data_IF_952038804016
#
_entry.id   IF_952038804016
#
_cell.length_a   1.000
_cell.length_b   1.000
_cell.length_c   1.000
_cell.angle_alpha   90.00
_cell.angle_beta   90.00
_cell.angle_gamma   90.00
#
_symmetry.space_group_name_H-M   'P 1'
#
loop_
_entity.id
_entity.type
_entity.pdbx_description
1 polymer ?
#
# COMPACT_ATOMS: atom_id res chain seq x y z
N UNK A 1 -6.69 38.12 -17.05
CA UNK A 1 -6.59 37.34 -15.57
C UNK A 1 -5.84 36.60 -15.90
N UNK A 2 -4.05 35.97 -15.02
CA UNK A 2 -3.95 34.76 -15.10
C UNK A 2 -4.89 33.79 -15.02
N UNK A 3 -4.89 32.31 -15.17
CA UNK A 3 -5.70 31.19 -14.97
C UNK A 3 -5.10 30.75 -13.72
N UNK A 4 -6.12 31.09 -12.67
CA UNK A 4 -5.21 30.08 -11.37
C UNK A 4 -5.39 28.39 -11.22
N UNK A 5 -3.95 28.12 -10.64
CA UNK A 5 -3.40 26.88 -10.78
C UNK A 5 -2.33 26.49 -9.58
N UNK A 6 -3.22 25.84 -8.81
CA UNK A 6 -2.15 25.27 -7.56
C UNK A 6 -0.92 24.20 -8.47
N UNK A 7 0.07 24.22 -7.83
CA UNK A 7 1.01 23.44 -7.75
C UNK A 7 2.39 22.87 -7.06
N UNK A 8 2.34 21.41 -7.01
CA UNK A 8 2.71 20.34 -6.36
C UNK A 8 3.76 20.14 -6.80
N UNK A 9 5.11 20.18 -6.48
CA UNK A 9 6.65 19.88 -6.91
C UNK A 9 7.26 18.28 -5.81
N UNK A 10 6.57 17.25 -6.03
CA UNK A 10 7.64 16.48 -5.18
C UNK A 10 9.37 16.38 -5.05
N UNK A 11 9.18 16.43 -6.70
CA UNK A 11 10.74 16.09 -6.74
C UNK A 11 11.39 17.58 -7.76
N UNK A 12 12.87 17.34 -7.82
CA UNK A 12 12.90 18.42 -8.82
C UNK A 12 12.43 17.86 -10.24
N UNK A 13 12.13 19.24 -11.16
CA UNK A 13 11.72 19.16 -12.40
C UNK A 13 10.25 17.89 -12.40
N UNK A 14 9.55 17.23 -11.21
CA UNK A 14 8.45 16.55 -11.26
C UNK A 14 7.53 17.33 -10.57
N UNK A 15 6.53 17.88 -11.19
CA UNK A 15 5.25 18.73 -10.60
C UNK A 15 4.16 17.96 -11.11
N UNK A 16 2.86 18.37 -10.41
CA UNK A 16 1.81 18.33 -10.95
C UNK A 16 1.01 19.64 -10.90
N UNK A 17 0.29 19.84 -11.36
CA UNK A 17 -1.29 21.05 -11.40
C UNK A 17 -2.10 20.47 -11.92
N UNK A 18 -2.81 21.62 -10.94
CA UNK A 18 -4.44 21.56 -11.30
C UNK A 18 -5.11 23.10 -11.69
N UNK A 19 -6.03 23.47 -12.12
CA UNK A 19 -6.51 24.40 -12.21
C UNK A 19 -8.53 23.78 -12.12
N UNK A 20 -9.48 24.19 -11.72
CA UNK A 20 -10.35 23.79 -11.43
C UNK A 20 -11.07 25.11 -11.83
N UNK A 21 -11.92 25.03 -13.20
CA UNK A 21 -12.70 26.18 -13.59
C UNK A 21 -13.78 26.57 -12.94
N UNK A 22 -14.60 27.94 -12.22
CA UNK A 22 -15.61 28.58 -11.95
C UNK A 22 -16.68 27.79 -11.36
N UNK A 23 -17.26 27.09 -12.58
CA UNK A 23 -18.26 26.20 -12.65
C UNK A 23 -18.39 24.79 -12.13
N UNK A 24 -16.85 24.25 -12.32
CA UNK A 24 -16.81 22.97 -11.53
C UNK A 24 -16.46 23.11 -10.15
N UNK A 25 -15.64 24.62 -9.57
CA UNK A 25 -15.48 24.92 -8.30
C UNK A 25 -16.85 24.75 -7.47
N UNK A 26 -17.78 25.38 -8.38
CA UNK A 26 -19.53 25.85 -7.71
C UNK A 26 -19.56 24.46 -7.39
N UNK A 27 -20.33 24.02 -8.45
CA UNK A 27 -20.94 22.50 -8.41
C UNK A 27 -19.95 21.14 -7.69
N UNK A 28 -19.19 21.14 -7.74
CA UNK A 28 -18.27 20.01 -7.41
C UNK A 28 -18.36 19.11 -8.40
N UNK A 29 -18.49 19.63 -9.32
CA UNK A 29 -18.45 18.47 -10.55
C UNK A 29 -18.02 19.33 -12.24
N UNK A 30 -17.39 18.34 -13.36
CA UNK A 30 -17.32 19.20 -14.19
C UNK A 30 -15.60 18.47 -14.69
N UNK A 31 -15.37 19.83 -15.39
CA UNK A 31 -14.17 19.76 -16.42
C UNK A 31 -13.12 20.17 -15.17
N UNK A 32 -12.20 19.25 -15.09
CA UNK A 32 -10.83 19.65 -14.47
C UNK A 32 -9.54 19.80 -15.65
N UNK A 33 -8.66 20.88 -15.27
CA UNK A 33 -7.27 20.83 -15.92
C UNK A 33 -6.14 20.24 -15.43
N UNK A 34 -5.28 19.52 -15.73
CA UNK A 34 -4.05 19.00 -14.72
C UNK A 34 -3.41 19.10 -16.03
N UNK A 35 -2.23 19.32 -15.33
CA UNK A 35 -0.36 19.10 -15.96
C UNK A 35 0.26 17.96 -15.16
N UNK A 36 1.11 17.19 -15.75
CA UNK A 36 2.17 16.35 -15.38
C UNK A 36 3.19 16.42 -16.01
N UNK A 37 4.44 17.19 -15.29
CA UNK A 37 5.76 17.21 -16.01
C UNK A 37 6.95 16.27 -15.36
N UNK A 38 7.54 15.77 -15.98
CA UNK A 38 8.48 14.82 -15.20
C UNK A 38 9.85 14.71 -16.18
N UNK A 39 11.57 15.00 -15.97
CA UNK A 39 12.06 14.15 -16.46
C UNK A 39 11.81 12.74 -17.53
N UNK A 40 12.59 12.50 -18.58
CA UNK A 40 12.51 11.62 -19.62
C UNK A 40 13.21 10.33 -19.01
N UNK A 41 13.80 10.55 -17.97
CA UNK A 41 15.35 9.71 -17.23
C UNK A 41 14.20 8.80 -16.31
N UNK A 42 13.15 9.04 -15.96
CA UNK A 42 12.21 8.41 -15.43
C UNK A 42 11.15 7.40 -16.79
N UNK A 43 10.58 6.01 -16.30
CA UNK A 43 10.31 5.30 -17.10
C UNK A 43 8.62 5.95 -17.37
N UNK A 44 8.17 6.33 -16.05
CA UNK A 44 6.74 6.94 -16.03
C UNK A 44 6.72 7.97 -15.10
N UNK A 45 5.95 9.10 -15.09
CA UNK A 45 5.02 9.69 -14.24
C UNK A 45 3.75 9.20 -13.96
N UNK A 46 3.03 9.55 -12.64
CA UNK A 46 1.63 9.15 -12.37
C UNK A 46 1.38 9.90 -11.25
N UNK A 47 0.14 10.76 -11.22
CA UNK A 47 -1.01 11.38 -10.31
C UNK A 47 -2.19 10.81 -10.49
N UNK A 48 -2.73 10.28 -9.03
CA UNK A 48 -3.78 9.39 -8.89
C UNK A 48 -4.60 10.66 -8.34
N UNK A 49 -5.96 10.58 -8.01
CA UNK A 49 -6.96 10.67 -7.28
C UNK A 49 -6.69 9.70 -6.52
N UNK A 50 -7.37 10.33 -5.01
CA UNK A 50 -7.58 9.64 -3.77
C UNK A 50 -6.29 9.38 -3.25
N UNK A 51 -6.60 8.30 -1.63
CA UNK A 51 -5.49 8.45 -0.70
C UNK A 51 -4.11 7.38 -0.78
N UNK A 52 -4.62 6.43 -2.01
CA UNK A 52 -4.09 5.19 -1.73
C UNK A 52 -4.24 4.63 -3.72
N UNK A 53 -3.38 3.88 -3.81
CA UNK A 53 -3.46 3.17 -5.29
C UNK A 53 -4.60 2.71 -5.26
N UNK A 54 -4.64 1.82 -4.38
CA UNK A 54 -6.26 1.15 -4.12
C UNK A 54 -7.83 2.17 -4.36
N UNK A 55 -8.78 1.53 -5.50
CA UNK A 55 -9.84 2.48 -5.42
C UNK A 55 -9.40 3.81 -5.75
N UNK A 56 -8.02 4.43 -6.89
CA UNK A 56 -7.68 5.21 -6.91
C UNK A 56 -8.14 5.58 -8.91
N UNK A 57 -8.26 6.62 -8.96
CA UNK A 57 -8.28 7.25 -10.61
C UNK A 57 -6.73 7.47 -10.70
N UNK A 58 -6.29 6.87 -12.30
CA UNK A 58 -4.80 7.32 -11.95
C UNK A 58 -4.31 7.72 -13.85
N UNK A 59 -3.91 8.89 -13.68
CA UNK A 59 -3.12 9.40 -15.06
C UNK A 59 -1.81 8.73 -15.05
N UNK A 60 -1.36 8.09 -15.89
CA UNK A 60 0.14 7.44 -15.82
C UNK A 60 0.28 8.21 -17.15
N UNK A 61 1.63 8.87 -17.43
CA UNK A 61 2.38 9.37 -18.42
C UNK A 61 3.72 8.92 -19.10
N UNK A 62 4.00 8.35 -19.94
CA UNK A 62 5.17 8.02 -20.80
C UNK A 62 5.56 8.79 -22.00
N UNK A 63 6.93 8.82 -22.16
CA UNK A 63 6.80 9.05 -23.95
C UNK A 63 5.99 8.48 -24.96
N UNK A 64 5.79 9.26 -25.84
CA UNK A 64 5.40 8.44 -27.25
C UNK A 64 6.35 7.38 -27.70
N UNK A 65 6.10 6.15 -28.59
CA UNK A 65 7.03 5.47 -29.28
C UNK A 65 8.15 6.03 -29.92
N UNK A 66 7.91 7.36 -30.64
CA UNK A 66 8.99 7.80 -31.14
C UNK A 66 9.53 8.94 -30.43
N UNK A 67 9.29 8.91 -29.27
CA UNK A 67 10.02 9.79 -28.16
C UNK A 67 9.31 10.96 -27.85
N UNK A 68 8.62 11.66 -29.07
CA UNK A 68 8.67 13.16 -29.32
C UNK A 68 7.12 13.84 -28.24
N UNK A 69 5.83 12.76 -28.68
CA UNK A 69 5.57 13.22 -27.74
C UNK A 69 5.06 12.29 -26.30
N UNK A 70 3.96 12.13 -25.78
CA UNK A 70 3.40 11.50 -24.46
C UNK A 70 2.24 10.75 -24.95
N UNK A 71 2.06 9.45 -24.34
CA UNK A 71 1.17 8.63 -24.05
C UNK A 71 0.49 8.64 -22.57
N UNK A 72 -1.16 9.44 -22.31
CA UNK A 72 -1.64 9.74 -21.55
C UNK A 72 -2.69 8.33 -21.24
N UNK A 73 -2.31 7.01 -20.30
CA UNK A 73 -3.12 6.47 -19.63
C UNK A 73 -3.83 6.45 -18.63
N UNK A 74 -4.61 6.32 -18.90
CA UNK A 74 -5.98 6.39 -17.40
C UNK A 74 -6.40 5.10 -16.92
N UNK A 75 -5.98 5.05 -15.58
CA UNK A 75 -5.89 3.57 -15.07
C UNK A 75 -6.78 3.19 -14.00
N UNK A 76 -7.48 2.12 -13.72
CA UNK A 76 -8.38 2.15 -12.21
C UNK A 76 -6.74 1.40 -11.26
N UNK A 77 -7.15 1.93 -10.06
CA UNK A 77 -6.36 1.44 -9.22
C UNK A 77 -7.28 0.16 -8.34
N UNK A 78 -7.03 -0.68 -8.24
CA UNK A 78 -7.82 -1.97 -7.79
C UNK A 78 -6.93 -2.92 -6.06
N UNK A 79 -5.85 -1.98 -6.07
CA UNK A 79 -5.29 -2.75 -5.35
C UNK A 79 -3.66 -2.22 -5.37
N UNK A 80 -2.74 -3.06 -4.49
CA UNK A 80 -1.03 -2.58 -4.60
C UNK A 80 -0.99 -3.36 -5.80
N UNK A 81 -1.13 -3.44 -6.95
CA UNK A 81 -0.90 -4.46 -8.49
C UNK A 81 -1.28 -3.39 -9.01
N UNK A 82 -0.34 -3.64 -10.66
CA UNK A 82 -0.19 -2.92 -11.67
C UNK A 82 -1.57 -2.35 -12.39
N UNK A 83 -1.59 -0.99 -11.74
CA UNK A 83 -3.01 -0.77 -12.61
C UNK A 83 -3.55 -1.02 -14.28
N UNK A 84 -4.58 -1.34 -14.57
CA UNK A 84 -4.91 -1.61 -15.96
C UNK A 84 -5.90 -0.28 -16.27
N UNK A 85 -5.45 -0.45 -17.77
CA UNK A 85 -6.04 1.09 -18.82
C UNK A 85 -7.30 0.93 -18.82
N UNK A 86 -7.85 2.12 -18.37
CA UNK A 86 -9.69 1.89 -18.47
C UNK A 86 -10.00 3.15 -19.55
N UNK A 87 -10.84 2.95 -20.49
CA UNK A 87 -11.68 3.64 -21.22
C UNK A 87 -12.97 4.70 -20.77
N UNK A 88 -13.26 4.25 -19.08
CA UNK A 88 -14.16 4.98 -18.02
C UNK A 88 -13.90 6.04 -18.03
N UNK A 89 -12.79 6.69 -17.72
CA UNK A 89 -12.00 8.12 -17.63
C UNK A 89 -12.07 8.59 -18.87
N UNK A 90 -12.76 10.03 -19.05
CA UNK A 90 -12.87 10.93 -20.07
C UNK A 90 -11.95 11.91 -19.89
N UNK A 91 -10.47 11.39 -20.18
CA UNK A 91 -9.43 12.48 -20.44
C UNK A 91 -8.95 12.40 -21.33
N UNK A 92 -8.45 13.32 -21.86
CA UNK A 92 -7.73 13.94 -22.82
C UNK A 92 -6.65 14.33 -23.03
N UNK A 93 -5.32 14.49 -23.89
CA UNK A 93 -4.37 15.22 -23.83
C UNK A 93 -4.74 16.71 -24.59
N UNK A 94 -4.21 17.70 -24.29
CA UNK A 94 -4.15 19.46 -24.26
C UNK A 94 -2.70 19.67 -24.75
N UNK A 95 -3.07 20.70 -26.26
CA UNK A 95 -1.97 21.77 -26.62
C UNK A 95 -1.23 21.79 -25.30
N UNK A 96 -0.09 21.64 -25.80
CA UNK A 96 1.42 22.05 -24.82
C UNK A 96 1.60 20.53 -24.52
N UNK A 97 1.00 19.46 -24.72
CA UNK A 97 2.09 18.02 -24.24
C UNK A 97 2.34 17.95 -25.21
N UNK A 98 4.11 16.92 -24.49
CA UNK A 98 4.68 16.13 -25.72
C UNK A 98 6.28 16.19 -24.72
N UNK A 99 7.68 16.03 -25.66
CA UNK A 99 8.60 15.98 -24.80
C UNK A 99 9.45 16.80 -25.46
N UNK A 100 10.05 18.02 -24.53
CA UNK A 100 11.07 19.09 -24.63
C UNK A 100 12.13 19.22 -23.79
N UNK A 101 13.23 19.35 -23.89
CA UNK A 101 14.25 19.59 -23.18
C UNK A 101 14.66 18.39 -22.24
N UNK A 102 14.21 17.36 -22.29
CA UNK A 102 14.20 15.88 -21.64
C UNK A 102 12.94 16.05 -20.29
N UNK A 103 11.97 16.40 -20.61
CA UNK A 103 11.18 16.86 -19.34
C UNK A 103 9.48 16.38 -20.97
N UNK A 104 9.58 15.26 -20.18
CA UNK A 104 7.76 14.93 -20.67
C UNK A 104 6.72 15.84 -19.95
N UNK A 105 5.73 16.32 -21.00
CA UNK A 105 4.90 17.29 -20.25
C UNK A 105 3.32 16.58 -20.68
N UNK A 106 2.27 16.66 -19.98
CA UNK A 106 0.99 16.05 -20.01
C UNK A 106 -0.14 17.23 -20.01
N UNK A 107 -0.67 18.22 -20.61
CA UNK A 107 -1.42 18.76 -20.40
C UNK A 107 -2.80 18.17 -20.35
N UNK A 108 -3.50 17.58 -19.33
CA UNK A 108 -4.97 17.23 -19.50
C UNK A 108 -6.03 17.45 -18.81
N UNK A 109 -7.22 17.33 -20.07
CA UNK A 109 -8.87 17.91 -19.47
C UNK A 109 -9.51 16.32 -19.09
N UNK A 110 -9.95 16.48 -18.10
CA UNK A 110 -10.71 15.38 -17.44
C UNK A 110 -12.49 16.16 -17.07
N UNK A 111 -13.14 15.11 -17.85
CA UNK A 111 -14.55 15.56 -17.62
C UNK A 111 -15.20 15.07 -17.13
N UNK A 112 -15.17 13.67 -16.41
CA UNK A 112 -15.89 13.08 -15.61
C UNK A 112 -14.95 12.75 -14.27
N UNK A 113 -14.19 13.36 -13.94
CA UNK A 113 -12.76 12.62 -12.95
C UNK A 113 -14.00 13.26 -11.30
N UNK A 114 -14.73 13.67 -11.55
CA UNK A 114 -15.77 13.89 -10.13
C UNK A 114 -16.27 12.41 -9.51
N UNK A 115 -15.95 11.47 -9.83
CA UNK A 115 -16.92 9.81 -9.60
C UNK A 115 -16.10 9.17 -10.76
N UNK A 116 -15.58 7.76 -10.29
CA UNK A 116 -15.17 6.88 -11.18
C UNK A 116 -15.28 5.32 -10.42
N UNK A 117 -14.90 4.59 -10.75
CA UNK A 117 -15.55 2.95 -10.01
C UNK A 117 -14.39 3.20 -8.96
N UNK A 118 -14.85 2.84 -7.58
CA UNK A 118 -13.80 2.65 -6.49
C UNK A 118 -13.13 4.44 -5.70
N UNK A 119 -14.49 5.16 -6.16
CA UNK A 119 -13.95 6.42 -5.39
C UNK A 119 -14.84 8.04 -5.98
N UNK A 120 -14.72 9.20 -5.55
CA UNK A 120 -15.59 10.10 -5.70
C UNK A 120 -14.44 11.23 -5.06
N UNK A 121 -14.18 12.35 -5.74
CA UNK A 121 -13.65 13.73 -5.84
C UNK A 121 -14.74 14.58 -5.91
N UNK A 122 -14.84 15.52 -4.67
CA UNK A 122 -15.80 17.03 -4.73
C UNK A 122 -14.60 18.01 -4.85
N UNK A 123 -14.82 18.76 -6.01
CA UNK A 123 -14.18 19.78 -6.10
C UNK A 123 -14.07 21.27 -5.18
N UNK A 124 -15.52 21.33 -5.03
CA UNK A 124 -16.20 22.30 -4.48
C UNK A 124 -15.32 22.32 -3.16
N UNK A 125 -14.28 21.39 -2.30
CA UNK A 125 -14.00 21.23 -1.32
C UNK A 125 -12.54 22.07 -1.19
N UNK A 126 -11.78 22.83 -0.17
CA UNK A 126 -10.86 23.31 -0.15
C UNK A 126 -9.26 22.58 -0.18
N UNK A 127 -9.60 21.25 0.03
CA UNK A 127 -8.46 20.15 -0.36
C UNK A 127 -9.22 19.00 -0.11
N UNK A 128 -8.37 18.10 -1.36
CA UNK A 128 -8.35 16.55 -1.76
C UNK A 128 -6.98 15.67 -1.37
N UNK A 129 -7.39 14.45 -1.11
CA UNK A 129 -6.39 13.44 -1.38
C UNK A 129 -6.04 13.08 -2.54
N UNK A 130 -4.67 12.89 -3.00
CA UNK A 130 -4.33 12.57 -4.39
C UNK A 130 -2.74 12.02 -3.39
N UNK A 131 -2.60 11.11 -4.56
CA UNK A 131 -1.24 10.16 -5.12
C UNK A 131 0.33 10.54 -6.21
N UNK A 132 0.88 10.72 -6.03
CA UNK A 132 1.76 10.22 -7.00
C UNK A 132 2.85 9.29 -6.81
N UNK A 133 3.40 9.12 -8.35
CA UNK A 133 4.48 8.20 -8.52
C UNK A 133 5.31 8.37 -9.50
N UNK A 134 6.79 8.09 -9.85
CA UNK A 134 7.62 8.01 -10.62
C UNK A 134 8.16 6.40 -10.84
N UNK A 135 8.19 6.25 -12.14
CA UNK A 135 8.82 5.17 -12.55
C UNK A 135 10.98 5.11 -12.66
N UNK A 136 11.21 4.25 -11.66
CA UNK A 136 12.63 4.40 -11.52
C UNK A 136 13.06 2.93 -12.85
N UNK A 137 13.86 3.35 -13.69
CA UNK A 137 14.98 2.77 -14.80
C UNK A 137 15.35 2.92 -15.80
N UNK A 138 15.54 2.09 -17.20
CA UNK A 138 15.91 2.78 -18.02
C UNK A 138 14.30 3.63 -18.80
N UNK A 139 14.92 4.68 -19.88
CA UNK A 139 13.56 5.20 -20.58
C UNK A 139 12.98 4.34 -21.29
N UNK A 140 11.11 4.47 -20.89
CA UNK A 140 10.51 3.62 -21.14
C UNK A 140 9.48 4.65 -22.72
N UNK A 141 9.19 3.93 -23.73
CA UNK A 141 8.87 4.71 -24.65
C UNK A 141 7.51 3.73 -25.67
N UNK A 142 6.04 4.01 -25.44
CA UNK A 142 5.49 2.96 -26.38
C UNK A 142 4.38 4.58 -26.51
N UNK A 143 3.19 3.73 -27.53
CA UNK A 143 1.89 4.24 -27.66
C UNK A 143 0.96 3.57 -27.28
N UNK A 144 1.29 2.45 -26.83
CA UNK A 144 0.26 1.38 -26.04
C UNK A 144 -0.22 1.54 -24.75
N UNK A 145 -1.94 2.18 -24.60
CA UNK A 145 -2.36 2.82 -23.59
C UNK A 145 -2.20 1.44 -22.23
N UNK A 146 -1.96 0.23 -22.47
CA UNK A 146 -2.09 -0.57 -21.66
C UNK A 146 -0.98 -1.29 -20.96
N UNK A 147 0.22 -0.54 -21.38
CA UNK A 147 1.64 -0.90 -21.32
C UNK A 147 1.90 -1.07 -20.13
N UNK A 148 3.21 -2.22 -19.94
CA UNK A 148 3.37 -2.50 -18.39
C UNK A 148 4.24 -1.55 -17.99
N UNK A 149 4.67 -1.09 -16.75
CA UNK A 149 5.31 -0.35 -16.29
C UNK A 149 5.83 -0.64 -14.97
N UNK A 150 7.28 -0.34 -14.66
CA UNK A 150 7.84 -0.61 -13.39
C UNK A 150 7.17 -0.59 -12.36
N UNK A 151 7.21 -1.08 -11.25
CA UNK A 151 7.07 -0.57 -9.80
C UNK A 151 7.37 0.50 -9.77
N UNK A 152 6.79 1.41 -9.09
CA UNK A 152 7.44 2.46 -8.51
C UNK A 152 8.02 2.38 -7.03
N UNK A 153 9.21 2.73 -7.08
CA UNK A 153 10.18 2.15 -5.92
C UNK A 153 9.36 2.98 -4.86
N UNK A 154 10.03 2.62 -3.56
CA UNK A 154 9.41 3.89 -2.45
C UNK A 154 9.68 4.78 -2.14
N UNK A 155 10.93 5.42 -2.70
CA UNK A 155 11.49 6.73 -3.23
C UNK A 155 10.77 7.42 -3.79
N UNK A 156 10.03 7.35 -4.61
CA UNK A 156 9.20 7.88 -6.23
C UNK A 156 7.63 7.66 -5.53
N UNK A 157 7.82 7.47 -4.44
CA UNK A 157 5.62 7.89 -4.90
C UNK A 157 5.55 7.75 -3.26
N UNK A 158 4.30 9.01 -3.21
CA UNK A 158 3.62 8.99 -1.84
C UNK A 158 2.21 9.77 -2.13
N UNK A 159 1.60 9.65 -0.74
CA UNK A 159 0.04 10.33 -0.94
C UNK A 159 0.22 11.82 -0.30
N UNK A 160 -0.83 12.57 -0.60
CA UNK A 160 -0.59 13.83 -0.03
C UNK A 160 -1.81 14.94 0.07
N UNK A 161 -2.16 15.49 0.81
CA UNK A 161 -3.37 16.29 0.81
C UNK A 161 -3.24 17.52 -0.08
N UNK A 162 -4.12 17.70 -0.86
CA UNK A 162 -3.57 18.81 -2.16
C UNK A 162 -4.51 19.99 -1.96
N UNK A 163 -3.98 21.34 -1.41
CA UNK A 163 -4.98 23.06 -1.31
C UNK A 163 -5.33 23.08 -2.81
N UNK A 164 -6.53 23.34 -3.13
CA UNK A 164 -7.36 23.52 -4.26
C UNK A 164 -7.54 24.86 -4.56
N UNK A 165 -7.44 25.73 -2.74
CA UNK A 165 -8.19 26.97 -3.07
C UNK A 165 -7.26 27.78 -3.80
N UNK A 166 -6.15 27.51 -4.61
CA UNK A 166 -5.19 28.46 -5.32
C UNK A 166 -5.28 27.78 -6.83
N UNK A 167 -5.86 26.36 -6.89
CA UNK A 167 -6.49 26.04 -8.06
C UNK A 167 -8.01 26.68 -8.85
N UNK A 168 -8.63 27.15 -7.98
CA UNK A 168 -10.28 27.74 -8.50
C UNK A 168 -10.33 28.88 -9.36
N UNK A 169 -10.65 29.02 -9.74
CA UNK A 169 -11.50 29.95 -11.24
C UNK A 169 -11.12 30.06 -12.52
N UNK A 170 -11.71 30.87 -13.40
CA UNK A 170 -11.62 30.72 -14.45
C UNK A 170 -12.66 30.41 -15.30
N UNK A 171 -12.17 30.19 -16.69
CA UNK A 171 -13.02 29.51 -17.77
C UNK A 171 -12.56 28.28 -18.07
N UNK A 172 -13.70 27.35 -18.53
CA UNK A 172 -13.38 26.12 -18.62
C UNK A 172 -12.22 25.68 -20.06
N UNK A 173 -11.43 26.30 -20.28
CA UNK A 173 -10.07 26.41 -21.50
C UNK A 173 -9.10 26.17 -20.60
N UNK A 174 -7.56 25.17 -21.58
CA UNK A 174 -6.62 25.33 -21.64
C UNK A 174 -5.79 26.04 -20.71
N UNK A 175 -5.70 25.71 -19.18
CA UNK A 175 -4.45 27.20 -18.19
C UNK A 175 -3.13 27.19 -18.81
N UNK A 176 -2.64 25.81 -19.04
CA UNK A 176 -1.68 25.52 -19.18
C UNK A 176 -0.79 26.25 -20.85
N UNK A 177 -1.48 26.72 -21.34
CA UNK A 177 -1.19 27.53 -22.61
C UNK A 177 -1.29 28.76 -22.26
N UNK A 178 0.11 29.89 -22.58
CA UNK A 178 -0.60 31.12 -22.44
C UNK A 178 -1.60 31.48 -23.45
N UNK A 179 -1.97 31.98 -22.77
CA UNK A 179 -3.27 32.94 -23.25
C UNK A 179 -2.58 33.97 -24.91
N UNK A 180 -2.32 33.97 -25.67
CA UNK A 180 -1.80 34.76 -26.13
C UNK A 180 -2.03 36.03 -26.61
N UNK A 181 -2.99 36.70 -25.54
CA UNK A 181 -4.06 38.08 -25.83
C UNK A 181 -2.34 39.24 -26.12
N UNK A 182 -2.55 40.00 -27.29
CA UNK A 182 -1.92 40.84 -27.57
C UNK A 182 -2.15 41.70 -26.61
N UNK A 183 -1.46 42.56 -26.01
CA UNK A 183 -1.20 44.11 -25.32
C UNK A 183 -1.51 44.18 -24.16
N UNK A 184 -0.42 44.33 -23.13
CA UNK A 184 -0.36 45.13 -21.69
C UNK A 184 0.58 44.80 -20.99
N UNK A 185 1.75 45.36 -21.04
CA UNK A 185 2.39 45.46 -19.99
C UNK A 185 2.12 44.94 -18.46
N UNK A 186 2.90 43.80 -18.70
CA UNK A 186 3.34 43.56 -16.83
C UNK A 186 4.98 43.25 -16.17
N UNK A 187 5.20 44.66 -15.63
CA UNK A 187 6.80 44.75 -15.40
C UNK A 187 7.28 43.81 -14.88
N UNK A 188 7.98 43.45 -15.43
CA UNK A 188 9.10 42.09 -15.06
C UNK A 188 10.14 42.63 -13.78
N UNK A 189 10.10 42.09 -12.70
CA UNK A 189 10.56 42.69 -11.45
C UNK A 189 11.63 41.23 -11.02
N UNK A 190 12.81 40.84 -11.98
CA UNK A 190 13.31 39.75 -11.29
C UNK A 190 14.33 40.69 -10.95
N UNK A 191 15.31 40.79 -10.21
CA UNK A 191 16.80 40.64 -9.41
C UNK A 191 17.65 39.95 -8.61
N UNK A 192 18.52 39.04 -9.42
CA UNK A 192 19.12 38.64 -8.41
C UNK A 192 20.85 39.27 -8.39
N UNK A 193 21.36 39.87 -7.39
CA UNK A 193 22.43 40.32 -7.51
C UNK A 193 23.77 39.73 -6.52
N UNK A 194 24.60 39.34 -6.56
CA UNK A 194 25.72 38.99 -5.93
C UNK A 194 25.71 39.75 -4.44
N UNK A 195 26.89 38.91 -3.64
CA UNK A 195 27.24 39.42 -1.80
C UNK A 195 28.39 40.44 -2.34
N UNK A 196 28.86 40.95 -1.42
CA UNK A 196 29.68 41.95 -0.85
C UNK A 196 29.77 42.80 0.45
N UNK A 197 30.95 42.85 1.10
CA UNK A 197 31.33 42.98 2.50
C UNK A 197 30.82 43.98 3.70
N UNK A 198 30.89 43.60 4.73
CA UNK A 198 31.18 44.90 5.77
C UNK A 198 30.12 45.99 6.36
N UNK A 199 30.03 46.11 7.10
CA UNK A 199 30.17 46.54 8.88
C UNK A 199 28.63 47.72 9.20
N UNK A 200 28.49 47.43 10.77
CA UNK A 200 28.26 48.50 12.12
C UNK A 200 27.02 49.05 11.52
N UNK A 201 26.33 48.69 12.86
CA UNK A 201 25.20 50.03 13.93
C UNK A 201 23.72 49.54 13.92
N UNK A 202 24.07 48.69 15.00
CA UNK A 202 22.74 49.01 16.59
C UNK A 202 21.64 49.82 16.32
N UNK A 203 20.42 49.09 16.40
CA UNK A 203 19.20 48.99 17.57
C UNK A 203 18.27 48.54 17.75
N UNK A 204 17.95 47.74 18.87
CA UNK A 204 16.85 47.02 18.81
C UNK A 204 15.35 48.36 19.45
N UNK A 205 14.43 47.68 19.65
CA UNK A 205 13.94 47.15 21.08
C UNK A 205 13.08 46.06 21.04
N UNK A 206 13.07 45.30 21.64
CA UNK A 206 12.30 44.44 22.27
C UNK A 206 11.27 44.42 22.14
N UNK A 207 10.07 43.78 21.96
CA UNK A 207 8.15 43.30 22.05
C UNK A 207 8.51 42.07 22.26
N UNK A 208 8.32 41.46 23.49
CA UNK A 208 7.59 40.43 24.01
C UNK A 208 6.48 40.26 23.53
N UNK A 209 5.57 39.48 23.04
CA UNK A 209 4.34 39.23 23.20
C UNK A 209 3.83 37.67 23.01
N UNK A 210 3.89 37.21 24.15
CA UNK A 210 2.84 35.82 24.68
C UNK A 210 2.29 35.34 23.37
N UNK A 211 2.70 33.81 23.60
CA UNK A 211 2.09 32.70 22.74
C UNK A 211 0.95 32.77 23.58
N UNK A 212 -0.29 32.86 23.32
CA UNK A 212 -1.96 32.15 23.57
C UNK A 212 -2.14 30.92 23.16
N UNK A 213 -1.42 29.83 23.71
CA UNK A 213 -2.11 28.30 23.29
C UNK A 213 -3.70 28.60 23.48
N UNK A 214 -3.83 28.12 22.21
CA UNK A 214 -5.46 27.95 22.01
C UNK A 214 -5.87 26.55 21.46
N UNK A 215 -5.80 25.63 22.09
CA UNK A 215 -6.21 24.00 22.21
C UNK A 215 -7.78 24.04 22.07
N UNK A 216 -8.38 23.98 20.62
CA UNK A 216 -9.37 23.58 19.95
C UNK A 216 -9.58 22.41 19.77
N UNK A 217 -10.03 21.33 20.31
CA UNK A 217 -10.61 20.00 20.52
C UNK A 217 -11.27 19.73 19.06
N UNK A 218 -10.83 19.23 18.28
CA UNK A 218 -11.57 19.09 17.14
C UNK A 218 -11.92 17.09 17.39
N UNK A 219 -13.07 17.32 17.17
CA UNK A 219 -13.57 15.94 17.14
C UNK A 219 -12.88 14.92 16.09
N UNK A 220 -12.35 14.04 15.78
CA UNK A 220 -11.81 13.09 14.78
C UNK A 220 -13.33 12.53 13.88
N UNK A 221 -13.16 13.46 12.84
CA UNK A 221 -13.46 12.87 11.55
C UNK A 221 -12.64 12.07 11.31
N UNK A 222 -12.72 10.53 10.94
CA UNK A 222 -11.90 9.50 10.79
C UNK A 222 -11.31 9.79 8.93
N UNK A 223 -10.36 10.93 8.65
CA UNK A 223 -9.28 11.13 7.87
C UNK A 223 -8.76 9.71 8.03
N UNK A 224 -8.40 9.07 6.56
CA UNK A 224 -7.44 7.80 6.67
C UNK A 224 -6.22 8.61 7.02
N UNK A 225 -5.38 7.74 7.33
CA UNK A 225 -4.09 8.35 7.97
C UNK A 225 -3.09 7.09 7.59
N UNK A 226 -2.45 7.33 6.36
CA UNK A 226 -1.68 6.91 5.39
C UNK A 226 -0.50 6.04 6.60
N UNK A 227 -0.06 7.32 7.14
CA UNK A 227 1.41 6.38 8.19
C UNK A 227 1.15 5.40 8.92
N UNK A 228 -0.46 5.81 9.70
CA UNK A 228 -0.75 4.84 10.97
C UNK A 228 -1.24 3.41 9.79
N UNK A 229 -1.87 3.81 8.67
CA UNK A 229 -2.15 2.25 7.69
C UNK A 229 -0.76 1.23 7.90
N UNK A 230 0.78 2.14 6.85
CA UNK A 230 2.10 1.83 6.65
C UNK A 230 2.38 0.77 8.40
N UNK A 231 1.99 1.53 9.18
CA UNK A 231 2.69 0.79 10.49
C UNK A 231 1.83 -0.42 10.62
N UNK A 232 0.41 -0.35 10.38
CA UNK A 232 -0.64 -1.54 11.10
C UNK A 232 0.20 -2.54 9.73
N UNK A 233 -0.16 -2.18 8.48
CA UNK A 233 0.48 -3.50 7.78
C UNK A 233 1.77 -3.96 7.71
N UNK A 234 2.68 -2.63 8.61
CA UNK A 234 3.92 -3.37 9.27
C UNK A 234 3.45 -4.60 10.07
N UNK A 235 2.94 -3.82 11.03
CA UNK A 235 2.66 -4.64 12.17
C UNK A 235 1.76 -6.08 12.53
N UNK A 236 0.93 -6.38 11.37
CA UNK A 236 0.26 -7.04 10.86
C UNK A 236 0.93 -8.07 9.97
N UNK A 237 2.24 -7.79 9.45
CA UNK A 237 3.07 -8.73 8.45
C UNK A 237 3.83 -9.39 9.49
N UNK A 238 4.66 -8.64 10.14
CA UNK A 238 5.81 -9.18 11.28
C UNK A 238 5.06 -10.06 12.36
N UNK A 239 4.08 -9.66 12.62
CA UNK A 239 3.21 -10.70 13.53
C UNK A 239 2.81 -12.16 13.14
N UNK A 240 2.25 -12.02 11.61
CA UNK A 240 1.97 -12.81 11.18
C UNK A 240 2.32 -14.02 10.70
N UNK A 241 4.01 -13.24 10.70
CA UNK A 241 4.96 -13.85 9.57
C UNK A 241 5.70 -14.82 11.29
N UNK A 242 5.72 -13.98 12.27
CA UNK A 242 6.29 -14.54 13.66
C UNK A 242 5.57 -15.88 13.78
N UNK A 243 4.46 -15.97 13.71
CA UNK A 243 3.25 -16.60 14.08
C UNK A 243 4.07 -18.26 12.97
N UNK A 244 3.59 -18.18 11.63
CA UNK A 244 3.84 -19.16 10.59
C UNK A 244 5.46 -19.59 10.48
N UNK A 245 6.31 -18.62 10.37
CA UNK A 245 7.55 -19.27 10.24
C UNK A 245 8.21 -19.62 11.69
N UNK A 246 7.98 -18.71 12.54
CA UNK A 246 8.74 -19.19 13.41
C UNK A 246 7.38 -20.20 15.11
N UNK A 247 5.96 -19.54 15.72
CA UNK A 247 6.17 -20.33 17.13
C UNK A 247 5.16 -21.32 16.68
N UNK A 248 4.30 -21.57 15.08
CA UNK A 248 3.64 -22.92 15.11
C UNK A 248 4.36 -23.92 14.60
N UNK A 249 5.28 -23.88 13.90
CA UNK A 249 6.49 -25.28 13.57
C UNK A 249 7.31 -25.59 14.53
N UNK A 250 7.41 -24.29 15.35
CA UNK A 250 8.31 -24.58 16.31
C UNK A 250 7.79 -25.43 17.48
N UNK A 251 6.74 -25.51 17.77
CA UNK A 251 5.69 -26.15 18.78
C UNK A 251 5.47 -27.36 18.41
N UNK A 252 5.44 -27.75 16.99
CA UNK A 252 5.72 -28.96 16.67
C UNK A 252 6.74 -29.83 15.97
N UNK A 253 7.93 -28.74 15.59
CA UNK A 253 8.89 -29.92 15.88
C UNK A 253 9.15 -29.77 17.64
N UNK A 254 9.01 -29.24 18.38
CA UNK A 254 9.53 -29.79 19.67
C UNK A 254 8.72 -31.16 20.38
N UNK A 255 7.25 -31.48 20.31
CA UNK A 255 6.51 -32.18 20.74
C UNK A 255 6.80 -33.29 19.71
N UNK A 256 7.73 -33.65 18.90
CA UNK A 256 8.28 -34.71 17.98
C UNK A 256 9.60 -34.82 17.97
N UNK A 257 10.88 -34.05 18.41
CA UNK A 257 12.46 -34.19 18.41
C UNK A 257 12.92 -34.35 20.21
N UNK A 258 11.46 -33.84 21.03
CA UNK A 258 12.18 -34.07 22.52
C UNK A 258 11.14 -35.37 22.99
N UNK A 259 11.10 -35.58 24.57
CA UNK A 259 10.55 -36.86 24.87
C UNK A 259 10.99 -36.41 26.59
N UNK A 260 10.60 -35.61 27.21
CA UNK A 260 11.07 -35.35 28.47
C UNK A 260 9.20 -35.56 29.02
N UNK A 261 9.77 -35.32 30.61
CA UNK A 261 8.52 -34.92 31.52
C UNK A 261 7.71 -33.58 31.38
N UNK A 262 6.98 -33.22 30.82
CA UNK A 262 6.04 -32.03 30.22
C UNK A 262 6.31 -30.92 28.87
N UNK A 263 7.13 -32.15 27.72
CA UNK A 263 7.75 -31.54 26.68
C UNK A 263 5.82 -30.99 25.96
N UNK A 264 4.53 -31.89 26.30
CA UNK A 264 3.58 -31.48 25.89
C UNK A 264 2.79 -29.92 26.82
N UNK A 265 3.51 -29.65 27.82
CA UNK A 265 2.81 -28.65 28.30
C UNK A 265 3.97 -26.85 27.51
N UNK A 266 5.08 -27.70 26.96
CA UNK A 266 5.68 -26.40 26.08
C UNK A 266 5.35 -26.50 25.14
N UNK A 267 4.66 -27.46 24.35
CA UNK A 267 4.37 -27.59 23.18
C UNK A 267 2.78 -26.52 22.90
N UNK A 268 2.08 -26.55 24.68
CA UNK A 268 0.68 -26.19 24.62
C UNK A 268 1.15 -25.08 24.66
N UNK A 269 2.13 -24.40 25.48
CA UNK A 269 2.66 -23.11 26.01
C UNK A 269 2.87 -22.26 24.67
N UNK A 270 3.97 -22.87 23.63
CA UNK A 270 4.23 -22.02 22.20
C UNK A 270 2.98 -21.90 21.67
N UNK A 271 2.07 -23.15 21.56
CA UNK A 271 0.82 -23.16 20.43
C UNK A 271 -0.35 -22.02 21.10
N UNK A 272 -0.19 -21.25 22.38
CA UNK A 272 -1.29 -20.80 22.81
C UNK A 272 -0.61 -19.50 22.56
N UNK A 273 0.72 -18.98 22.74
CA UNK A 273 1.42 -17.66 22.66
C UNK A 273 1.39 -17.38 21.13
N UNK A 274 1.27 -18.44 20.03
CA UNK A 274 1.25 -18.39 18.68
C UNK A 274 0.04 -18.00 18.43
N UNK A 275 -1.04 -18.90 19.24
CA UNK A 275 -2.58 -18.37 18.64
C UNK A 275 -2.85 -17.03 18.82
N UNK A 276 -2.70 -16.10 20.42
CA UNK A 276 -2.82 -15.12 20.89
C UNK A 276 -2.36 -14.05 19.43
N UNK A 277 -1.15 -14.28 19.26
CA UNK A 277 -0.35 -13.35 18.65
C UNK A 277 -1.19 -13.37 17.47
N UNK A 278 -1.68 -14.73 16.99
CA UNK A 278 -2.67 -14.78 15.25
C UNK A 278 -4.02 -13.88 15.73
N UNK A 279 -4.13 -14.10 16.79
CA UNK A 279 -5.53 -13.10 16.72
C UNK A 279 -5.76 -11.81 16.68
N UNK A 280 -4.64 -11.22 16.98
CA UNK A 280 -4.33 -9.63 16.94
C UNK A 280 -3.50 -9.75 15.47
N UNK A 281 -3.04 -10.18 14.98
CA UNK A 281 -2.48 -10.10 13.93
C UNK A 281 -4.11 -10.09 12.65
N UNK A 282 -4.44 -11.02 13.09
CA UNK A 282 -6.09 -11.08 12.30
C UNK A 282 -6.62 -9.99 12.82
N UNK A 283 -6.55 -9.32 13.64
CA UNK A 283 -7.74 -8.04 13.96
C UNK A 283 -7.44 -6.81 13.14
N UNK A 284 -5.60 -7.08 13.28
CA UNK A 284 -5.23 -5.92 12.67
C UNK A 284 -5.41 -5.64 11.09
N UNK A 285 -5.37 -7.35 10.41
CA UNK A 285 -5.99 -7.57 9.39
C UNK A 285 -7.60 -7.34 8.58
N UNK A 286 -8.60 -7.39 9.42
CA UNK A 286 -9.61 -7.16 9.98
C UNK A 286 -9.98 -5.40 9.75
N UNK A 287 -9.15 -4.46 10.53
CA UNK A 287 -9.18 -3.44 10.38
C UNK A 287 -8.05 -2.44 9.32
N UNK A 288 -7.85 -3.22 8.62
CA UNK A 288 -7.11 -3.39 7.13
C UNK A 288 -8.40 -2.83 6.16
N UNK A 289 -8.97 -4.37 6.29
CA UNK A 289 -9.80 -4.78 5.26
C UNK A 289 -11.27 -3.63 5.97
N UNK A 290 -11.59 -3.25 6.63
CA UNK A 290 -12.75 -2.25 7.18
C UNK A 290 -12.00 -1.04 6.63
N UNK A 291 -10.80 -0.89 6.99
CA UNK A 291 -9.93 0.74 6.05
C UNK A 291 -10.04 0.75 4.76
N UNK A 292 -9.78 -0.11 3.83
CA UNK A 292 -10.03 -0.05 2.68
C UNK A 292 -10.21 -1.76 2.74
N UNK A 293 -11.51 -1.89 1.63
CA UNK A 293 -12.02 -3.23 1.48
C UNK A 293 -11.43 -3.89 0.06
N UNK A 294 -10.94 -5.24 0.39
CA UNK A 294 -10.66 -5.46 -0.38
C UNK A 294 -10.62 -6.75 -1.16
N UNK A 295 -12.22 -6.59 -0.94
CA UNK A 295 -13.07 -8.07 -1.13
C UNK A 295 -13.13 -8.73 -1.67
N UNK A 296 -11.74 -8.97 -2.95
CA UNK A 296 -11.75 -10.10 -4.17
C UNK A 296 -10.48 -10.47 -4.18
N UNK A 297 -9.69 -10.47 -3.20
CA UNK A 297 -7.96 -10.41 -2.86
C UNK A 297 -7.82 -11.96 -2.08
N UNK A 298 -7.08 -12.98 -2.72
CA UNK A 298 -7.00 -14.68 -2.08
C UNK A 298 -6.52 -14.37 -0.97
N UNK A 299 -5.15 -13.37 -0.49
CA UNK A 299 -4.90 -13.09 0.89
C UNK A 299 -6.02 -13.06 1.81
N UNK A 300 -6.79 -12.19 2.18
CA UNK A 300 -7.73 -12.00 3.02
C UNK A 300 -8.30 -13.24 3.02
N UNK A 301 -9.30 -13.39 2.37
CA UNK A 301 -10.16 -14.63 1.59
C UNK A 301 -9.62 -15.56 2.58
N UNK A 302 -8.22 -16.62 2.23
CA UNK A 302 -7.73 -17.49 2.00
C UNK A 302 -7.27 -17.66 4.33
N UNK A 303 -6.73 -16.10 4.37
CA UNK A 303 -6.58 -16.18 5.95
C UNK A 303 -7.44 -16.07 6.82
N UNK A 304 -8.96 -15.51 6.52
CA UNK A 304 -10.22 -16.08 7.07
C UNK A 304 -10.23 -17.70 7.59
N UNK A 305 -10.47 -18.21 6.34
CA UNK A 305 -10.19 -19.42 6.58
C UNK A 305 -9.02 -20.41 7.30
N UNK A 306 -8.24 -19.65 7.18
CA UNK A 306 -7.23 -19.97 8.15
C UNK A 306 -7.25 -19.98 9.59
N UNK A 307 -7.69 -18.60 10.03
CA UNK A 307 -7.92 -18.31 11.16
C UNK A 307 -9.54 -19.00 12.06
N UNK A 308 -10.65 -19.21 10.54
CA UNK A 308 -11.20 -20.29 11.70
C UNK A 308 -11.36 -21.15 11.55
N UNK A 309 -10.31 -21.85 10.73
CA UNK A 309 -9.44 -23.58 11.08
C UNK A 309 -8.64 -23.29 12.80
N UNK A 310 -7.93 -22.56 12.66
CA UNK A 310 -7.23 -22.97 13.86
C UNK A 310 -8.10 -22.46 14.95
N UNK A 311 -8.87 -21.46 14.70
CA UNK A 311 -9.64 -21.33 16.26
C UNK A 311 -10.04 -22.34 17.23
N UNK A 312 -10.15 -23.52 16.01
CA UNK A 312 -11.00 -24.78 16.11
C UNK A 312 -9.90 -25.68 17.25
N UNK A 313 -8.60 -25.59 16.80
CA UNK A 313 -7.39 -26.54 16.86
C UNK A 313 -7.14 -26.72 18.57
N UNK A 314 -7.18 -25.93 19.12
CA UNK A 314 -6.93 -26.23 20.87
C UNK A 314 -8.13 -27.25 21.19
N UNK A 315 -9.06 -27.01 20.60
CA UNK A 315 -9.88 -27.93 21.24
C UNK A 315 -9.96 -29.45 20.89
N UNK A 316 -9.33 -29.44 19.60
CA UNK A 316 -8.76 -30.89 19.27
C UNK A 316 -7.39 -31.91 19.40
N UNK A 317 -7.06 -30.71 19.92
CA UNK A 317 -5.37 -30.84 20.48
C UNK A 317 -5.91 -31.39 22.10
N UNK A 318 -6.53 -31.07 22.70
CA UNK A 318 -6.71 -30.98 24.51
C UNK A 318 -8.15 -32.31 23.97
N UNK A 319 -8.92 -32.50 23.37
CA UNK A 319 -9.03 -34.14 22.63
C UNK A 319 -8.40 -35.01 22.18
N UNK A 320 -7.74 -34.50 21.52
CA UNK A 320 -6.46 -35.54 20.81
C UNK A 320 -5.53 -36.29 22.16
N UNK A 321 -5.23 -35.47 22.69
CA UNK A 321 -4.28 -35.26 24.04
C UNK A 321 -5.07 -36.38 25.02
N UNK A 322 -5.96 -36.32 25.82
CA UNK A 322 -6.96 -37.13 26.29
C UNK A 322 -7.08 -38.41 26.05
N UNK A 323 -7.81 -38.10 24.72
CA UNK A 323 -8.13 -39.62 23.76
C UNK A 323 -6.74 -40.55 23.50
N UNK A 324 -5.66 -39.65 23.21
CA UNK A 324 -4.18 -40.39 22.87
C UNK A 324 -3.97 -41.25 24.51
N UNK A 325 -3.72 -40.77 25.58
CA UNK A 325 -3.23 -41.14 26.74
C UNK A 325 -3.75 -42.08 27.24
N UNK A 326 -5.72 -42.18 26.93
CA UNK A 326 -6.16 -43.09 27.90
C UNK A 326 -6.54 -43.91 26.69
N UNK A 327 -6.24 -44.24 25.25
CA UNK A 327 -6.18 -45.01 24.19
C UNK A 327 -4.78 -45.99 24.41
N UNK A 328 -3.28 -45.54 24.72
CA UNK A 328 -2.23 -46.13 25.20
C UNK A 328 -2.85 -46.87 26.49
N UNK A 329 -2.97 -46.21 27.67
CA UNK A 329 -3.59 -47.01 28.62
C UNK A 329 -4.36 -47.92 28.62
N UNK A 330 -5.41 -47.75 27.91
CA UNK A 330 -6.67 -49.01 27.51
C UNK A 330 -5.42 -50.28 26.56
N UNK A 331 -5.01 -50.00 25.41
CA UNK A 331 -4.09 -51.03 24.89
C UNK A 331 -2.80 -51.52 25.66
N UNK A 332 -1.98 -50.86 26.95
CA UNK A 332 -1.23 -51.40 27.65
C UNK A 332 -1.95 -52.62 28.24
N UNK A 333 -3.42 -51.86 29.08
CA UNK A 333 -4.07 -52.92 30.11
C UNK A 333 -4.63 -54.25 28.93
N UNK A 334 -4.74 -54.26 27.66
CA UNK A 334 -4.89 -55.17 26.47
C UNK A 334 -4.08 -55.83 25.80
N UNK A 335 -2.71 -55.79 26.24
CA UNK A 335 -1.68 -56.27 25.82
C UNK A 335 -1.73 -55.81 24.02
N UNK A 336 -2.24 -54.98 23.67
CA UNK A 336 -2.14 -55.03 22.12
C UNK A 336 -1.68 -53.31 21.98
N UNK A 337 -1.49 -53.30 20.48
CA UNK A 337 -0.43 -52.15 20.25
C UNK A 337 -1.78 -50.56 20.23
N UNK A 338 -1.24 -49.42 20.52
CA UNK A 338 -2.03 -48.15 20.82
C UNK A 338 -2.39 -47.99 19.41
N UNK A 339 -3.75 -47.74 18.42
CA UNK A 339 -3.49 -47.17 17.48
C UNK A 339 -4.19 -45.79 17.91
N UNK A 340 -3.74 -44.43 16.30
CA UNK A 340 -4.57 -43.82 16.47
C UNK A 340 -5.94 -43.67 16.30
N UNK A 341 -6.22 -42.47 17.13
CA UNK A 341 -7.45 -41.82 17.37
C UNK A 341 -7.83 -41.01 15.94
N UNK A 342 -9.08 -41.29 15.60
CA UNK A 342 -9.94 -39.98 14.61
C UNK A 342 -9.41 -38.49 14.62
N UNK A 343 -9.70 -38.28 16.13
CA UNK A 343 -8.89 -36.68 16.72
C UNK A 343 -7.22 -36.81 16.48
N UNK A 344 -7.04 -37.78 16.43
CA UNK A 344 -5.32 -37.95 15.80
C UNK A 344 -5.04 -37.05 15.00
N UNK A 345 -5.96 -37.98 14.00
CA UNK A 345 -5.59 -37.68 12.61
C UNK A 345 -6.14 -36.39 12.09
N UNK A 346 -7.20 -35.72 12.66
CA UNK A 346 -7.63 -34.45 12.38
C UNK A 346 -6.74 -33.37 13.27
N UNK A 347 -6.29 -33.40 14.20
CA UNK A 347 -5.41 -32.63 14.85
C UNK A 347 -4.34 -32.26 14.34
N UNK A 348 -3.87 -33.74 13.93
CA UNK A 348 -1.79 -33.58 13.16
C UNK A 348 -2.24 -33.06 11.72
N UNK A 349 -3.14 -33.43 10.96
CA UNK A 349 -3.49 -33.51 9.89
C UNK A 349 -3.73 -31.91 9.29
N UNK A 350 -4.54 -31.34 10.17
CA UNK A 350 -5.00 -29.78 9.95
C UNK A 350 -3.80 -29.10 10.64
N UNK A 351 -3.59 -29.07 11.61
CA UNK A 351 -1.79 -28.95 11.90
C UNK A 351 -1.10 -28.52 10.37
N UNK A 352 -0.86 -29.34 9.91
CA UNK A 352 0.23 -29.56 8.82
C UNK A 352 -0.69 -28.66 7.51
N UNK A 353 -1.57 -28.56 6.98
CA UNK A 353 -2.21 -28.17 6.19
C UNK A 353 -2.23 -26.52 6.58
N UNK A 354 -2.24 -25.85 7.73
CA UNK A 354 -2.83 -24.68 8.32
C UNK A 354 -1.43 -23.62 7.95
N UNK A 355 -0.59 -24.95 8.61
CA UNK A 355 1.06 -24.00 8.83
C UNK A 355 1.16 -23.99 7.11
N UNK A 356 1.43 -24.90 6.18
CA UNK A 356 1.73 -24.78 4.89
C UNK A 356 1.03 -23.42 4.32
N UNK A 357 -0.60 -23.84 4.76
CA UNK A 357 -1.74 -22.72 3.81
C UNK A 357 -1.30 -20.99 4.50
N UNK A 358 -0.66 -20.74 5.69
CA UNK A 358 -0.87 -19.71 6.42
C UNK A 358 0.41 -19.46 5.89
N UNK A 359 2.06 -20.14 5.28
CA UNK A 359 3.09 -19.79 4.89
C UNK A 359 3.16 -19.04 3.55
N UNK A 360 1.74 -19.81 2.35
CA UNK A 360 1.63 -19.97 1.56
C UNK A 360 1.04 -17.91 1.68
N UNK A 361 -0.26 -17.80 2.45
CA UNK A 361 -1.30 -16.91 2.73
C UNK A 361 -0.16 -15.52 2.80
N UNK A 362 0.92 -16.20 3.79
CA UNK A 362 1.97 -15.08 4.25
C UNK A 362 3.06 -14.23 2.67
N UNK A 363 3.18 -15.19 1.67
CA UNK A 363 4.17 -14.80 0.75
C UNK A 363 2.67 -14.11 -0.04
N UNK A 364 1.75 -14.50 -0.17
CA UNK A 364 0.87 -13.22 -0.85
C UNK A 364 0.37 -12.28 -0.30
N UNK A 365 0.79 -12.14 0.87
CA UNK A 365 0.73 -10.79 1.63
C UNK A 365 1.64 -10.08 1.71
N UNK A 366 2.90 -10.75 1.47
CA UNK A 366 4.22 -9.54 1.34
C UNK A 366 3.87 -9.52 -0.40
N UNK A 367 3.17 -10.19 -1.14
CA UNK A 367 3.22 -9.71 -2.57
C UNK A 367 2.04 -8.61 -2.60
N UNK A 368 1.01 -8.70 -1.68
CA UNK A 368 0.06 -7.98 -1.72
C UNK A 368 0.54 -6.22 -1.04
N UNK A 369 1.45 -6.56 -0.44
CA UNK A 369 2.26 -5.32 0.73
C UNK A 369 3.60 -4.29 -0.75
N UNK A 370 3.73 -5.06 -1.37
CA UNK A 370 4.38 -4.40 -2.43
C UNK A 370 6.28 -4.44 -2.36
N UNK A 371 6.14 -5.65 -1.45
CA UNK A 371 7.57 -6.00 -0.75
C UNK A 371 8.23 -6.42 -2.09
N UNK A 372 9.48 -6.25 -2.46
CA UNK A 372 9.77 -6.64 -3.43
C UNK A 372 11.79 -6.86 -2.95
N UNK A 373 12.27 -7.77 -4.11
CA UNK A 373 13.78 -7.99 -3.36
C UNK A 373 14.10 -8.83 -2.24
N UNK A 374 14.78 -7.87 -1.44
CA UNK A 374 15.37 -8.39 0.02
C UNK A 374 14.28 -9.10 1.15
N UNK A 375 12.90 -8.37 0.99
CA UNK A 375 12.40 -9.04 1.94
C UNK A 375 11.62 -9.71 1.42
N UNK A 376 11.05 -10.33 0.50
CA UNK A 376 10.63 -11.39 -0.20
C UNK A 376 11.68 -12.42 -0.24
N UNK A 377 13.03 -12.81 -0.47
CA UNK A 377 14.38 -13.12 -0.26
C UNK A 377 13.94 -13.97 1.11
N UNK A 378 14.29 -13.02 1.63
CA UNK A 378 14.35 -12.92 2.88
C UNK A 378 13.29 -14.00 3.94
N UNK A 379 12.08 -14.04 3.34
CA UNK A 379 10.90 -14.92 4.15
C UNK A 379 10.89 -15.85 3.37
N UNK A 380 11.25 -16.17 1.74
CA UNK A 380 11.28 -17.46 1.56
C UNK A 380 12.26 -18.46 1.62
N UNK A 381 13.72 -17.61 2.00
CA UNK A 381 14.87 -18.20 2.70
C UNK A 381 14.38 -18.90 3.88
N UNK A 382 13.83 -18.33 5.16
CA UNK A 382 13.10 -18.40 6.14
C UNK A 382 12.22 -19.46 6.43
N UNK A 383 11.43 -19.05 5.37
CA UNK A 383 10.22 -20.50 5.06
C UNK A 383 10.59 -21.73 4.41
N UNK A 384 11.43 -21.43 3.39
CA UNK A 384 12.03 -22.86 3.50
C UNK A 384 12.91 -23.66 4.29
N UNK A 385 13.82 -22.75 5.08
CA UNK A 385 14.59 -23.04 6.17
C UNK A 385 13.86 -23.82 7.35
N UNK A 386 13.29 -23.45 7.60
CA UNK A 386 11.39 -24.10 8.80
C UNK A 386 10.97 -25.07 8.16
N UNK A 387 10.69 -25.21 7.15
CA UNK A 387 9.78 -25.76 6.72
C UNK A 387 10.35 -27.52 6.21
N UNK A 388 11.85 -27.12 6.32
CA UNK A 388 12.59 -28.41 5.93
C UNK A 388 12.92 -28.97 7.47
N UNK A 389 13.16 -28.33 8.10
CA UNK A 389 13.54 -28.54 9.88
C UNK A 389 12.03 -29.22 10.15
N UNK A 390 11.05 -28.72 9.75
CA UNK A 390 9.14 -29.59 10.29
C UNK A 390 9.40 -30.44 9.34
N UNK A 391 9.58 -30.69 8.46
CA UNK A 391 9.91 -32.40 7.36
C UNK A 391 10.97 -33.02 8.37
N UNK A 392 11.66 -32.57 8.62
CA UNK A 392 13.09 -33.76 8.99
C UNK A 392 12.26 -33.78 10.05
N UNK A 393 11.86 -33.31 10.65
CA UNK A 393 11.09 -33.82 12.57
C UNK A 393 10.12 -34.61 12.22
N UNK A 394 8.96 -34.69 11.10
CA UNK A 394 8.01 -35.70 11.02
C UNK A 394 8.67 -36.54 10.78
N UNK A 395 9.61 -37.11 9.86
CA UNK A 395 10.27 -38.22 9.53
C UNK A 395 10.98 -39.09 10.72
N UNK A 396 12.07 -38.00 11.26
CA UNK A 396 12.62 -38.44 12.78
C UNK A 396 11.57 -38.69 13.87
N UNK A 397 10.13 -38.09 13.94
CA UNK A 397 9.02 -38.59 14.77
C UNK A 397 8.32 -39.67 14.28
N UNK A 398 8.12 -40.21 13.05
CA UNK A 398 7.78 -40.94 12.69
C UNK A 398 8.13 -42.63 13.00
N UNK A 399 9.53 -42.27 12.43
CA UNK A 399 10.60 -43.33 13.22
C UNK A 399 10.80 -43.97 13.99
N UNK A 400 10.29 -43.06 14.90
CA UNK A 400 10.82 -43.36 16.47
C UNK A 400 9.46 -43.96 17.07
N UNK A 401 8.15 -43.68 16.19
CA UNK A 401 7.09 -44.57 17.11
C UNK A 401 7.01 -45.54 16.61
#
# INVERSE_FOLDING_TARGET
AAVPVARNCPFTNVCHSINIPDVTASSGTGDIFLQITAPTSYSYAALGQGPAMAGANIFVIYPSSDGKNVTLSTRQGVGNIQPLHTTAVQAVLLEGSGVSNGIMTANIKCSNCNSWDGGSMDFSKSSTDWIYSVGSGSPFKSDALDATITYHGPSGRSSFVWDLSPAKGGSSVNPFVAVRTNGGNVTSGGNATNGGNATNGDNAPNVTTTSTGSSSGSSPSASFDPEKFDRILLAHGVIAGLVFLGLFPIGGIVIRLFSFAGVIWVHAAIQAIGHLLFIVAFGLGVWMWMTLPLDSLVHPILGSIIFAILIIQPLTGFLHHRLFVRSHANAAAAEKPAGRTAVSWIHIGTGRVAILAGIINGGLGLWLAGVMGAGNIAYAVLAAFMGSLYIVSIVIGERRR
#
